data_IF_747647501975
#
_entry.id   IF_747647501975
#
_cell.length_a   1.000
_cell.length_b   1.000
_cell.length_c   1.000
_cell.angle_alpha   90.00
_cell.angle_beta   90.00
_cell.angle_gamma   90.00
#
_symmetry.space_group_name_H-M   'P 1'
#
loop_
_entity.id
_entity.type
_entity.pdbx_description
1 polymer ?
#
# COMPACT_ATOMS: atom_id res chain seq x y z
N UNK A 1 6.65 20.81 -3.39
CA UNK A 1 5.76 19.08 -3.25
C UNK A 1 4.56 19.29 -3.50
N UNK A 2 3.40 20.01 -3.30
CA UNK A 2 2.31 20.02 -3.39
C UNK A 2 1.64 19.71 -5.00
N UNK A 3 2.61 20.27 -6.32
CA UNK A 3 2.29 20.27 -7.21
C UNK A 3 2.80 18.79 -7.58
N UNK A 4 4.00 18.45 -7.00
CA UNK A 4 4.38 16.51 -7.76
C UNK A 4 3.28 15.91 -7.14
N UNK A 5 2.91 15.98 -6.01
CA UNK A 5 1.90 15.30 -5.03
C UNK A 5 0.68 15.43 -6.39
N UNK A 6 -0.06 16.16 -6.18
CA UNK A 6 -1.24 16.23 -7.16
C UNK A 6 -0.64 15.64 -8.39
N UNK A 7 0.26 15.95 -9.18
CA UNK A 7 0.09 15.30 -10.40
C UNK A 7 0.61 13.53 -10.54
N UNK A 8 1.13 13.30 -9.53
CA UNK A 8 1.37 11.86 -8.98
C UNK A 8 0.33 11.39 -8.53
N UNK A 9 -0.80 11.75 -7.97
CA UNK A 9 -2.38 11.49 -7.98
C UNK A 9 -2.86 11.20 -9.18
N UNK A 10 -2.99 12.17 -9.75
CA UNK A 10 -4.01 12.32 -11.00
C UNK A 10 -2.96 11.15 -12.12
N UNK A 11 -2.03 10.81 -12.30
CA UNK A 11 -1.15 9.81 -13.05
C UNK A 11 -1.79 8.40 -12.10
N UNK A 12 -1.62 8.51 -10.80
CA UNK A 12 -2.14 7.48 -10.12
C UNK A 12 -4.17 7.05 -10.95
N UNK A 13 -4.65 7.63 -10.67
CA UNK A 13 -5.68 8.01 -11.17
C UNK A 13 -6.50 7.02 -12.62
N UNK A 14 -5.24 8.32 -13.32
CA UNK A 14 -5.62 7.68 -14.63
C UNK A 14 -5.10 6.16 -14.91
N UNK A 15 -3.96 6.16 -14.15
CA UNK A 15 -3.73 4.11 -13.96
C UNK A 15 -4.25 2.89 -13.48
N UNK A 16 -5.49 3.57 -13.06
CA UNK A 16 -6.53 2.61 -12.28
C UNK A 16 -6.11 2.45 -11.45
N UNK A 17 -5.03 2.71 -10.57
CA UNK A 17 -4.40 1.95 -9.70
C UNK A 17 -3.29 0.94 -10.01
N UNK A 18 -2.71 1.06 -11.25
CA UNK A 18 -1.64 0.38 -11.49
C UNK A 18 -1.92 -0.93 -13.14
N UNK A 19 -3.25 -1.15 -13.13
CA UNK A 19 -4.08 -1.56 -13.72
C UNK A 19 -4.17 -1.44 -15.05
N UNK A 20 -4.12 -0.22 -16.05
CA UNK A 20 -3.60 0.57 -17.03
C UNK A 20 -2.73 0.99 -17.24
N UNK A 21 -1.50 1.15 -16.74
CA UNK A 21 -0.37 2.01 -16.65
C UNK A 21 0.13 1.58 -18.16
N UNK A 22 0.32 2.91 -19.07
CA UNK A 22 1.53 2.79 -20.25
C UNK A 22 2.97 2.42 -19.54
N UNK A 23 4.04 2.61 -20.32
CA UNK A 23 5.20 2.70 -20.00
C UNK A 23 5.61 4.02 -19.48
N UNK A 24 5.40 5.11 -20.53
CA UNK A 24 5.68 6.18 -20.48
C UNK A 24 4.81 6.48 -19.03
N UNK A 25 3.67 6.36 -19.04
CA UNK A 25 3.06 6.99 -17.83
C UNK A 25 3.81 5.96 -15.87
N UNK A 26 4.35 4.99 -16.44
CA UNK A 26 5.24 4.31 -15.79
C UNK A 26 6.41 4.92 -15.29
N UNK A 27 7.24 5.56 -16.36
CA UNK A 27 8.07 6.10 -15.90
C UNK A 27 8.19 7.57 -15.47
N UNK A 28 7.46 8.51 -15.81
CA UNK A 28 6.83 9.06 -15.01
C UNK A 28 6.41 9.45 -13.73
N UNK A 29 5.58 8.66 -13.09
CA UNK A 29 5.58 8.22 -12.22
C UNK A 29 6.82 7.57 -11.00
N UNK A 30 7.77 6.80 -11.79
CA UNK A 30 8.66 6.46 -10.92
C UNK A 30 9.92 7.92 -10.54
N UNK A 31 9.89 8.61 -11.57
CA UNK A 31 9.95 10.17 -11.68
C UNK A 31 10.15 10.91 -10.37
N UNK A 32 8.46 10.70 -10.28
CA UNK A 32 8.08 12.12 -8.94
C UNK A 32 8.22 11.52 -7.85
N UNK A 33 7.52 9.74 -8.23
CA UNK A 33 7.56 9.11 -6.84
C UNK A 33 9.45 9.26 -6.11
N UNK A 34 10.51 9.18 -6.80
CA UNK A 34 11.69 9.42 -6.06
C UNK A 34 11.89 10.94 -5.83
N UNK A 35 11.61 12.02 -6.88
CA UNK A 35 11.66 13.38 -6.58
C UNK A 35 11.58 13.65 -5.10
N UNK A 36 10.09 12.84 -5.28
CA UNK A 36 9.43 13.23 -3.52
C UNK A 36 9.87 12.31 -2.48
N UNK A 37 10.35 11.29 -2.67
CA UNK A 37 11.01 10.34 -1.63
C UNK A 37 12.69 11.64 -0.91
N UNK A 38 13.04 12.12 -1.83
CA UNK A 38 13.87 12.89 -1.67
C UNK A 38 13.46 14.58 -1.11
N UNK A 39 12.71 14.34 -0.72
CA UNK A 39 11.93 15.65 -0.02
C UNK A 39 11.06 15.17 0.84
N UNK A 40 11.70 13.99 1.80
CA UNK A 40 11.03 13.32 2.57
C UNK A 40 10.90 14.72 3.88
N UNK A 41 9.94 14.98 4.41
CA UNK A 41 9.77 15.88 5.69
C UNK A 41 10.09 15.06 6.86
N UNK A 42 9.81 13.86 7.19
CA UNK A 42 9.71 13.08 8.13
C UNK A 42 10.82 11.61 8.03
N UNK A 43 11.65 11.74 8.54
CA UNK A 43 13.05 10.97 8.19
C UNK A 43 12.48 9.68 8.97
N UNK A 44 11.50 9.37 10.24
CA UNK A 44 11.79 8.60 11.24
C UNK A 44 10.17 8.17 11.20
N UNK A 45 10.02 7.60 9.91
CA UNK A 45 8.74 7.62 9.69
C UNK A 45 7.86 6.63 10.60
N UNK A 46 8.68 5.10 11.08
CA UNK A 46 7.93 4.39 11.87
C UNK A 46 7.91 4.97 13.28
N UNK A 47 8.45 6.13 13.44
CA UNK A 47 8.26 7.13 15.03
C UNK A 47 7.54 7.93 15.38
N UNK A 48 6.87 8.19 13.57
CA UNK A 48 5.83 9.32 13.75
C UNK A 48 4.55 9.20 14.20
N UNK A 49 3.63 10.21 14.61
CA UNK A 49 2.08 9.09 14.70
C UNK A 49 1.62 9.32 13.46
N UNK A 50 2.01 10.13 12.25
CA UNK A 50 1.18 10.37 10.91
C UNK A 50 1.56 8.83 10.60
N UNK A 51 2.17 8.15 10.70
CA UNK A 51 2.20 7.03 10.00
C UNK A 51 1.12 5.71 10.69
N UNK A 52 0.50 6.34 11.73
CA UNK A 52 -0.96 4.93 12.63
C UNK A 52 -1.91 5.60 11.42
N UNK A 53 -2.60 5.13 11.06
CA UNK A 53 -3.71 5.17 9.75
C UNK A 53 -4.04 4.25 9.17
N UNK A 54 -5.67 4.06 8.84
CA UNK A 54 -6.11 3.77 7.07
C UNK A 54 -5.90 4.51 5.95
N UNK A 55 -4.67 3.91 5.72
CA UNK A 55 -4.03 4.58 4.02
C UNK A 55 -4.88 3.28 3.09
N UNK A 56 -5.50 4.58 2.04
CA UNK A 56 -6.15 3.93 0.69
C UNK A 56 -5.10 3.66 -0.24
N UNK A 57 -4.51 2.70 -0.84
CA UNK A 57 -3.93 2.70 -1.95
C UNK A 57 -4.66 3.26 -3.43
N UNK A 58 -3.16 3.82 -3.79
CA UNK A 58 -3.52 5.21 -5.16
C UNK A 58 -2.96 4.79 -5.82
N UNK A 59 -1.72 3.83 -6.06
CA UNK A 59 -0.93 3.60 -7.42
C UNK A 59 -0.03 1.98 -6.58
N UNK A 60 0.09 1.00 -7.54
CA UNK A 60 1.65 0.42 -6.99
C UNK A 60 1.33 -0.25 -8.74
N UNK A 61 3.16 -0.87 -8.37
CA UNK A 61 3.59 -1.89 -9.51
C UNK A 61 3.51 -3.04 -9.18
N UNK A 62 2.45 -3.31 -8.08
CA UNK A 62 2.73 -4.67 -7.74
C UNK A 62 1.67 -6.00 -8.27
N UNK A 63 1.99 -6.65 -9.11
CA UNK A 63 1.11 -7.41 -9.92
C UNK A 63 -0.17 -8.61 -8.92
N UNK A 64 0.78 -9.03 -8.25
CA UNK A 64 -0.03 -9.45 -6.75
C UNK A 64 -0.90 -8.86 -5.74
N UNK A 65 -0.51 -7.56 -5.62
CA UNK A 65 -1.50 -6.75 -5.27
C UNK A 65 -2.33 -6.04 -6.37
N UNK A 66 -2.42 -5.92 -7.54
CA UNK A 66 -2.86 -5.44 -8.51
C UNK A 66 -4.15 -6.62 -8.87
N UNK A 67 -3.72 -8.19 -8.38
CA UNK A 67 -4.63 -8.94 -8.64
C UNK A 67 -5.26 -8.95 -9.85
N UNK A 68 -4.21 -8.84 -11.14
CA UNK A 68 -4.39 -9.40 -12.18
C UNK A 68 -4.92 -11.04 -12.21
N UNK A 69 -5.58 -11.67 -12.65
CA UNK A 69 -6.06 -13.37 -12.67
C UNK A 69 -7.37 -13.93 -11.39
N UNK A 70 -6.71 -12.63 -10.27
CA UNK A 70 -7.47 -13.10 -9.16
C UNK A 70 -9.17 -12.41 -9.25
N UNK A 71 -10.08 -12.68 -8.34
CA UNK A 71 -11.20 -11.82 -8.55
C UNK A 71 -11.70 -9.72 -8.81
N UNK A 72 -12.00 -9.62 -9.72
CA UNK A 72 -12.38 -8.49 -9.23
C UNK A 72 -12.45 -7.61 -8.04
N UNK A 73 -11.75 -6.60 -7.91
CA UNK A 73 -11.62 -5.94 -6.29
C UNK A 73 -12.70 -4.51 -6.91
N UNK A 74 -13.37 -4.14 -5.84
CA UNK A 74 -14.32 -3.20 -5.87
C UNK A 74 -13.98 -2.58 -5.09
N UNK A 75 -14.27 -1.23 -5.06
CA UNK A 75 -14.16 -0.03 -3.99
C UNK A 75 -12.51 -0.25 -3.44
N UNK A 76 -12.52 0.92 -2.47
CA UNK A 76 -10.70 1.17 -2.55
C UNK A 76 -10.25 -0.06 -1.53
N UNK A 77 -9.02 0.27 -1.71
CA UNK A 77 -7.82 -1.00 -0.90
C UNK A 77 -7.28 -0.42 0.14
N UNK A 78 -7.33 -1.21 1.55
CA UNK A 78 -7.04 -0.10 2.37
C UNK A 78 -6.18 -0.77 3.47
N UNK A 79 -5.26 -0.03 3.34
CA UNK A 79 -4.13 -0.90 4.36
C UNK A 79 -4.28 -0.22 6.18
N UNK A 80 -4.52 -0.39 7.14
CA UNK A 80 -4.49 -0.13 8.34
C UNK A 80 -2.50 0.09 8.75
N UNK A 81 -1.98 0.43 9.01
CA UNK A 81 -0.89 0.52 9.75
C UNK A 81 -1.03 0.96 11.59
N UNK A 82 -0.24 0.06 12.77
CA UNK A 82 -0.40 0.69 14.02
C UNK A 82 0.85 0.17 14.37
N UNK A 83 1.61 0.83 14.42
CA UNK A 83 2.92 0.71 14.12
C UNK A 83 3.36 0.38 15.96
N UNK A 84 2.60 1.22 17.12
CA UNK A 84 2.50 0.98 18.38
C UNK A 84 1.82 -0.62 19.16
N UNK A 85 0.73 -1.16 18.40
CA UNK A 85 0.56 -2.00 18.63
C UNK A 85 1.04 -3.70 17.42
N UNK A 86 2.22 -3.18 17.27
CA UNK A 86 2.93 -3.85 15.77
C UNK A 86 1.39 -4.54 14.85
N UNK A 87 0.95 -4.03 14.27
CA UNK A 87 -0.08 -4.57 13.82
C UNK A 87 -0.46 -3.72 12.24
N UNK A 88 -1.01 -4.70 11.43
CA UNK A 88 -1.19 -4.39 9.91
C UNK A 88 -2.59 -5.10 10.08
N UNK A 89 -3.06 -4.23 8.44
CA UNK A 89 -4.58 -5.07 8.02
C UNK A 89 -4.35 -4.19 6.68
N UNK A 90 -4.72 -5.43 5.62
CA UNK A 90 -4.72 -5.08 4.22
C UNK A 90 -6.14 -5.38 3.79
N UNK A 91 -7.44 -4.39 3.70
CA UNK A 91 -8.39 -4.89 3.39
C UNK A 91 -9.21 -4.64 2.05
N UNK A 92 -10.06 -5.45 1.47
CA UNK A 92 -10.24 -5.15 0.39
C UNK A 92 -12.10 -5.48 -0.19
N UNK A 93 -12.69 -5.41 -0.74
CA UNK A 93 -13.08 -5.98 -1.49
C UNK A 93 -13.56 -6.63 -2.74
N UNK A 94 -13.99 -7.81 -3.01
CA UNK A 94 -13.87 -8.83 -4.05
C UNK A 94 -15.31 -8.76 -4.36
N UNK A 95 -15.58 -8.71 -5.92
CA UNK A 95 -16.50 -9.59 -6.53
C UNK A 95 -16.96 -10.70 -7.19
N UNK A 96 -17.20 -11.93 -6.66
CA UNK A 96 -17.66 -13.08 -6.98
C UNK A 96 -19.16 -13.50 -7.16
N UNK A 97 -18.80 -13.29 -9.21
CA UNK A 97 -20.04 -13.73 -9.98
C UNK A 97 -21.11 -12.36 -9.11
N UNK A 98 -20.69 -11.14 -8.61
CA UNK A 98 -22.28 -10.20 -9.05
C UNK A 98 -22.24 -9.97 -6.98
N UNK A 99 -21.96 -10.90 -6.11
CA UNK A 99 -22.08 -10.79 -5.05
C UNK A 99 -20.23 -10.10 -4.21
N UNK A 100 -20.88 -8.73 -3.39
CA UNK A 100 -19.33 -8.16 -2.90
C UNK A 100 -19.05 -8.95 -1.58
N UNK A 101 -18.22 -9.02 -1.57
CA UNK A 101 -17.39 -10.00 -0.61
C UNK A 101 -16.39 -9.37 0.30
N UNK A 102 -16.42 -8.85 1.35
CA UNK A 102 -15.02 -8.38 2.45
C UNK A 102 -14.23 -9.29 2.33
N UNK A 103 -12.64 -8.98 1.81
CA UNK A 103 -11.53 -9.79 2.68
C UNK A 103 -10.58 -8.87 3.08
N UNK A 104 -9.87 -9.43 3.73
CA UNK A 104 -8.91 -8.52 4.99
C UNK A 104 -7.86 -9.64 5.14
N UNK A 105 -6.66 -9.17 5.39
CA UNK A 105 -5.61 -10.37 5.67
C UNK A 105 -4.72 -8.92 7.35
N UNK A 106 -4.81 -9.87 8.08
CA UNK A 106 -4.26 -9.45 9.61
C UNK A 106 -2.43 -9.42 9.22
N UNK A 107 -1.60 -8.79 10.07
CA UNK A 107 -0.27 -9.21 9.61
C UNK A 107 0.42 -8.38 11.26
N UNK A 108 1.36 -9.10 11.65
CA UNK A 108 2.76 -8.67 12.26
C UNK A 108 3.24 -7.99 12.08
N UNK A 109 3.66 -6.73 12.38
CA UNK A 109 4.94 -5.62 12.22
C UNK A 109 6.15 -6.10 13.24
N UNK A 110 6.97 -6.25 12.61
CA UNK A 110 8.79 -6.52 13.38
C UNK A 110 9.36 -4.94 12.16
N UNK A 111 9.40 -3.96 13.12
CA UNK A 111 9.92 -2.98 12.68
C UNK A 111 11.94 -2.91 12.84
N UNK A 112 12.57 -2.93 11.89
CA UNK A 112 13.73 -3.09 11.31
C UNK A 112 14.53 -2.17 11.91
N UNK A 113 14.11 -0.88 11.50
CA UNK A 113 14.80 0.67 11.34
C UNK A 113 13.65 1.41 11.84
N UNK A 114 14.32 2.79 11.50
CA UNK A 114 13.11 3.62 11.74
C UNK A 114 12.55 3.77 10.77
N UNK A 115 12.89 3.51 9.34
CA UNK A 115 11.45 3.45 8.67
C UNK A 115 11.43 2.18 7.87
N UNK A 116 11.76 1.22 7.89
CA UNK A 116 11.52 -0.59 7.62
C UNK A 116 10.95 -1.08 8.64
N UNK A 117 10.08 -2.06 7.93
CA UNK A 117 9.60 -3.26 9.29
C UNK A 117 9.46 -4.39 8.18
N UNK A 118 9.69 -5.61 8.84
CA UNK A 118 9.10 -6.77 8.27
C UNK A 118 7.60 -6.77 8.54
N UNK A 119 7.13 -7.54 7.50
CA UNK A 119 5.55 -7.74 7.46
C UNK A 119 5.42 -9.46 7.67
N UNK A 120 4.88 -9.92 8.97
CA UNK A 120 4.45 -11.18 8.85
C UNK A 120 3.23 -11.41 8.66
N UNK A 121 2.43 -12.10 7.72
CA UNK A 121 0.82 -12.34 7.50
C UNK A 121 0.84 -13.20 8.63
N UNK A 122 -0.43 -13.32 9.36
CA UNK A 122 -0.62 -14.37 10.54
C UNK A 122 -2.23 -14.66 10.12
N UNK A 123 -3.21 -13.89 9.52
CA UNK A 123 -4.66 -14.61 9.09
C UNK A 123 -5.50 -13.78 7.85
N UNK A 124 -6.10 -14.81 7.29
CA UNK A 124 -6.89 -14.20 6.50
C UNK A 124 -8.65 -14.45 6.66
N UNK A 125 -9.23 -13.49 6.23
CA UNK A 125 -10.47 -13.34 6.11
C UNK A 125 -11.71 -13.47 5.18
N UNK A 126 -12.31 -13.96 4.29
CA UNK A 126 -13.38 -13.62 3.56
C UNK A 126 -14.49 -13.82 3.35
N UNK A 127 -15.70 -12.63 3.69
CA UNK A 127 -16.62 -12.88 4.42
C UNK A 127 -16.47 -13.52 5.90
N UNK A 128 -17.31 -14.60 5.70
CA UNK A 128 -17.70 -15.01 7.59
C UNK A 128 -16.52 -16.17 7.73
N UNK A 129 -15.42 -16.40 6.78
CA UNK A 129 -14.16 -17.76 6.41
C UNK A 129 -13.35 -16.54 7.05
N UNK A 130 -12.38 -17.28 7.77
CA UNK A 130 -10.93 -17.13 8.62
C UNK A 130 -10.55 -18.26 8.89
N UNK A 131 -9.06 -18.50 7.92
CA UNK A 131 -7.89 -19.51 7.98
C UNK A 131 -6.65 -18.45 8.44
N UNK A 132 -5.40 -19.45 9.16
CA UNK A 132 -4.51 -18.92 9.14
C UNK A 132 -3.48 -18.41 7.71
N UNK A 133 -2.89 -17.53 7.57
CA UNK A 133 -1.78 -17.37 6.98
C UNK A 133 -0.74 -18.61 6.40
N UNK A 134 -0.49 -19.13 5.03
CA UNK A 134 0.71 -19.71 5.23
C UNK A 134 2.11 -19.00 5.81
N UNK A 135 3.72 -18.87 5.85
CA UNK A 135 4.30 -18.80 6.29
C UNK A 135 4.67 -17.31 5.61
N UNK A 136 4.17 -16.62 4.89
CA UNK A 136 4.25 -15.54 4.08
C UNK A 136 4.80 -14.04 4.82
N UNK A 137 5.67 -13.72 4.13
CA UNK A 137 6.69 -12.51 5.10
C UNK A 137 6.77 -11.83 3.93
N UNK A 138 7.22 -10.48 4.12
CA UNK A 138 6.98 -9.10 3.19
C UNK A 138 7.95 -8.21 4.04
N UNK A 139 8.41 -7.07 3.58
CA UNK A 139 8.94 -6.00 3.52
C UNK A 139 8.38 -4.53 3.45
N UNK A 140 8.55 -3.74 4.25
CA UNK A 140 7.99 -2.12 4.37
C UNK A 140 8.72 -1.25 4.10
N UNK A 141 9.42 -0.10 3.22
CA UNK A 141 10.41 0.78 3.67
C UNK A 141 9.54 1.98 3.62
N UNK A 142 9.04 2.59 4.17
CA UNK A 142 8.12 4.12 4.15
C UNK A 142 9.62 5.08 3.87
N UNK A 143 9.60 5.62 2.66
CA UNK A 143 10.90 5.83 2.18
C UNK A 143 9.81 8.10 2.00
N UNK A 144 8.68 7.90 2.32
CA UNK A 144 7.85 9.38 2.37
C UNK A 144 6.72 9.19 3.33
N UNK A 145 6.48 10.10 3.99
CA UNK A 145 5.48 10.27 4.71
C UNK A 145 4.85 11.73 5.00
N UNK A 146 3.65 12.33 4.94
CA UNK A 146 3.52 13.52 5.27
C UNK A 146 1.85 13.34 5.91
N UNK A 147 1.15 14.56 6.10
CA UNK A 147 -0.51 14.24 6.32
C UNK A 147 -1.18 13.91 5.50
N UNK A 148 -0.74 13.55 4.40
CA UNK A 148 -1.93 12.65 3.59
C UNK A 148 -1.24 11.96 2.56
N UNK A 149 -0.06 12.07 2.33
CA UNK A 149 0.86 10.84 1.54
C UNK A 149 1.65 9.90 2.18
N UNK A 150 1.42 8.61 1.94
CA UNK A 150 2.62 7.92 2.21
C UNK A 150 3.28 7.18 0.72
N UNK A 151 4.50 6.91 0.84
CA UNK A 151 5.24 6.42 -0.07
C UNK A 151 5.81 5.07 0.55
N UNK A 152 6.12 4.16 -0.15
CA UNK A 152 6.42 2.93 0.03
C UNK A 152 7.23 2.09 -0.97
N UNK A 153 7.90 1.47 -0.52
CA UNK A 153 8.98 0.55 -1.04
C UNK A 153 8.74 -0.92 -0.39
N UNK A 154 8.73 -2.02 -1.42
CA UNK A 154 8.61 -3.49 -1.30
C UNK A 154 9.60 -4.13 -1.19
N UNK A 155 9.69 -5.69 -0.84
CA UNK A 155 11.05 -6.50 -1.09
C UNK A 155 11.48 -6.39 -2.75
N UNK A 156 10.54 -6.50 -3.50
CA UNK A 156 10.70 -7.15 -4.90
C UNK A 156 10.93 -5.53 -5.88
N UNK A 157 10.98 -4.79 -5.18
CA UNK A 157 11.28 -3.51 -6.15
C UNK A 157 9.88 -2.92 -6.35
N UNK A 158 8.76 -2.79 -5.64
CA UNK A 158 7.73 -2.43 -6.06
C UNK A 158 7.14 -1.01 -5.32
N UNK A 159 7.04 -0.64 -6.12
CA UNK A 159 6.39 1.41 -4.98
C UNK A 159 4.53 0.92 -4.52
N UNK A 160 4.35 1.57 -3.96
CA UNK A 160 3.04 1.79 -3.73
C UNK A 160 2.97 3.25 -3.26
N UNK A 161 2.08 4.30 -3.64
CA UNK A 161 1.52 5.72 -3.12
C UNK A 161 0.12 5.38 -2.91
N UNK A 162 0.43 5.81 -1.47
CA UNK A 162 -1.33 5.63 -0.49
C UNK A 162 -1.26 7.27 -0.12
N UNK A 163 -3.02 7.03 0.46
CA UNK A 163 -3.40 8.65 1.02
C UNK A 163 -4.00 8.15 1.95
N UNK A 164 -4.51 8.90 3.09
CA UNK A 164 -5.76 8.93 4.32
C UNK A 164 -6.43 10.55 3.96
#
# INVERSE_FOLDING_TARGET
RESLKKELLQLSTEAKRGLSTTPEQKEKIYDIFTKLESMNPTKKTLKSPLVNAAWSLKYTTSESILGKGGLPRVGPQLQVIDVANLYAENSEVVNLLGLKIPSKIEATLSPVSDCQTDVKFDRFVIGPVKFNAPDLKGNLDITYLDEDLRLTRGDLGNIFVLTR
#
